data_IF_012828611151
#
_entry.id   IF_012828611151
#
_cell.length_a   1.000
_cell.length_b   1.000
_cell.length_c   1.000
_cell.angle_alpha   90.00
_cell.angle_beta   90.00
_cell.angle_gamma   90.00
#
_symmetry.space_group_name_H-M   'P 1'
#
loop_
_entity.id
_entity.type
_entity.pdbx_description
1 polymer ?
#
# COMPACT_ATOMS: atom_id res chain seq x y z
N UNK A 1 11.19 27.66 -5.81
CA UNK A 1 11.83 27.94 -3.92
C UNK A 1 11.90 26.38 -3.17
N UNK A 2 10.88 25.80 -3.17
CA UNK A 2 11.12 24.49 -2.54
C UNK A 2 11.86 23.17 -2.92
N UNK A 3 11.76 23.79 -4.70
CA UNK A 3 12.60 22.69 -5.33
C UNK A 3 14.23 23.00 -5.73
N UNK A 4 14.38 24.24 -5.50
CA UNK A 4 15.47 24.59 -5.35
C UNK A 4 16.70 24.35 -3.72
N UNK A 5 15.90 24.43 -2.79
CA UNK A 5 16.14 23.98 -1.50
C UNK A 5 16.42 22.34 -1.76
N UNK A 6 15.22 21.47 -2.26
CA UNK A 6 15.76 19.97 -2.37
C UNK A 6 16.83 20.11 -2.91
N UNK A 7 17.34 20.53 -4.73
CA UNK A 7 18.19 20.54 -4.94
C UNK A 7 19.47 20.66 -4.34
N UNK A 8 19.44 22.00 -3.95
CA UNK A 8 21.02 22.22 -3.80
C UNK A 8 21.11 21.32 -2.28
N UNK A 9 19.97 20.93 -1.36
CA UNK A 9 20.14 19.84 -0.05
C UNK A 9 20.96 18.08 -0.84
N UNK A 10 20.66 17.68 -1.95
CA UNK A 10 20.71 16.46 -2.59
C UNK A 10 22.09 16.58 -2.92
N UNK A 11 22.88 18.07 -3.97
CA UNK A 11 23.79 17.89 -4.11
C UNK A 11 25.12 18.07 -3.02
N UNK A 12 25.25 18.95 -2.21
CA UNK A 12 25.53 18.61 -0.81
C UNK A 12 26.00 17.57 -0.23
N UNK A 13 24.37 16.81 -0.07
CA UNK A 13 24.69 15.66 0.45
C UNK A 13 25.23 14.32 -0.21
N UNK A 14 25.22 14.61 -1.75
CA UNK A 14 26.30 13.68 -2.20
C UNK A 14 27.74 13.67 -2.39
N UNK A 15 27.81 15.76 -2.28
CA UNK A 15 29.27 15.97 -2.27
C UNK A 15 29.98 15.86 -0.75
N UNK A 16 29.72 16.37 0.28
CA UNK A 16 30.18 15.78 1.42
C UNK A 16 29.89 15.03 2.38
N UNK A 17 28.18 14.57 1.84
CA UNK A 17 27.36 13.49 3.21
C UNK A 17 26.46 14.23 3.64
N UNK A 18 25.82 13.16 4.25
CA UNK A 18 24.40 14.07 4.78
C UNK A 18 24.99 14.56 6.45
N UNK A 19 26.20 14.16 6.96
CA UNK A 19 25.83 14.36 8.29
C UNK A 19 26.91 15.93 8.58
N UNK A 20 27.55 16.21 7.45
CA UNK A 20 28.78 17.55 7.16
C UNK A 20 27.64 18.48 6.58
N UNK A 21 26.87 17.99 5.73
CA UNK A 21 25.73 18.76 5.89
C UNK A 21 24.42 19.92 6.40
N UNK A 22 24.70 21.50 6.55
CA UNK A 22 24.13 22.05 7.61
C UNK A 22 22.55 22.23 7.20
N UNK A 23 22.01 22.68 7.37
CA UNK A 23 20.56 24.13 7.32
C UNK A 23 21.21 24.94 6.41
N UNK A 24 22.41 26.12 6.67
CA UNK A 24 22.97 26.85 6.61
C UNK A 24 23.83 26.56 5.26
N UNK A 25 24.31 25.75 5.12
CA UNK A 25 24.87 25.32 3.91
C UNK A 25 23.24 25.06 2.83
N UNK A 26 22.85 24.59 2.53
CA UNK A 26 21.79 24.15 1.66
C UNK A 26 20.88 25.57 1.54
N UNK A 27 21.03 26.80 2.47
CA UNK A 27 20.28 27.57 2.06
C UNK A 27 21.35 28.66 1.36
N UNK A 28 22.65 28.90 1.81
CA UNK A 28 23.47 29.33 1.19
C UNK A 28 23.46 28.84 -0.18
N UNK A 29 23.59 27.74 -0.75
CA UNK A 29 23.82 27.16 -1.99
C UNK A 29 22.49 27.33 -2.71
N UNK A 30 21.25 27.70 -2.23
CA UNK A 30 19.80 27.96 -2.66
C UNK A 30 19.76 28.95 -3.03
N UNK A 31 20.46 30.06 -2.76
CA UNK A 31 20.52 31.98 -2.55
C UNK A 31 18.88 32.34 -1.72
N UNK A 32 18.88 31.33 -1.05
CA UNK A 32 17.34 31.73 -0.20
C UNK A 32 18.27 31.92 1.83
N UNK A 33 17.12 32.57 2.24
CA UNK A 33 17.18 32.84 3.64
C UNK A 33 16.64 31.49 4.56
N UNK A 34 17.32 31.26 5.82
CA UNK A 34 17.00 30.38 6.68
C UNK A 34 15.63 30.25 7.23
N UNK A 35 14.97 31.03 7.37
CA UNK A 35 13.20 31.43 7.35
C UNK A 35 12.87 30.32 6.17
N UNK A 36 13.05 30.98 4.60
CA UNK A 36 12.56 30.39 4.12
C UNK A 36 12.71 28.69 3.85
N UNK A 37 13.75 28.11 4.23
CA UNK A 37 13.93 26.67 4.91
C UNK A 37 12.70 26.11 5.55
N UNK A 38 12.88 26.68 6.80
CA UNK A 38 11.96 25.95 7.43
C UNK A 38 10.38 26.22 7.30
N UNK A 39 10.05 27.16 6.23
CA UNK A 39 8.65 27.06 5.92
C UNK A 39 8.44 26.35 5.19
N UNK A 40 9.11 25.58 4.36
CA UNK A 40 8.82 24.61 3.63
C UNK A 40 9.37 22.90 4.58
N UNK A 41 10.24 22.97 5.17
CA UNK A 41 10.77 21.73 6.11
C UNK A 41 11.45 22.14 7.18
N UNK A 42 10.36 21.22 8.21
CA UNK A 42 10.50 21.31 9.61
C UNK A 42 11.72 20.93 9.95
N UNK A 43 12.04 20.07 9.59
CA UNK A 43 14.01 19.61 9.84
C UNK A 43 14.86 19.75 8.83
N UNK A 44 16.37 18.80 8.62
CA UNK A 44 16.90 18.42 7.35
C UNK A 44 16.37 17.29 6.84
N UNK A 45 15.63 16.53 7.73
CA UNK A 45 15.56 15.01 7.43
C UNK A 45 14.03 15.27 6.17
N UNK A 46 13.23 16.43 6.52
CA UNK A 46 11.91 16.57 5.67
C UNK A 46 12.11 16.75 4.10
N UNK A 47 13.78 17.97 3.92
CA UNK A 47 14.23 18.11 2.76
C UNK A 47 14.61 16.53 1.84
N UNK A 48 15.21 15.57 2.64
CA UNK A 48 15.16 14.26 1.84
C UNK A 48 13.79 13.73 1.84
N UNK A 49 12.85 14.20 2.08
CA UNK A 49 11.50 13.34 1.93
C UNK A 49 10.53 14.19 1.45
N UNK A 50 10.32 14.97 0.66
CA UNK A 50 9.80 16.29 0.07
C UNK A 50 8.61 16.13 -0.23
N UNK A 51 7.93 15.14 -0.99
CA UNK A 51 6.70 14.83 -1.23
C UNK A 51 5.80 13.84 -0.52
N UNK A 52 6.37 13.33 0.82
CA UNK A 52 5.44 12.62 1.32
C UNK A 52 4.46 13.40 1.92
N UNK A 53 4.35 14.34 2.34
CA UNK A 53 3.72 14.90 3.51
C UNK A 53 2.14 14.95 2.44
N UNK A 54 2.38 15.69 0.94
CA UNK A 54 1.37 15.75 0.20
C UNK A 54 0.89 14.39 -0.26
N UNK A 55 1.86 13.64 -0.95
CA UNK A 55 1.40 12.20 -0.97
C UNK A 55 0.46 11.63 -0.31
N UNK A 56 0.41 11.50 1.43
CA UNK A 56 0.23 10.90 2.53
C UNK A 56 -1.16 11.94 2.26
N UNK A 57 -1.44 13.53 1.94
CA UNK A 57 -2.96 14.04 2.07
C UNK A 57 -3.38 13.76 1.02
N UNK A 58 -2.91 13.47 -0.35
CA UNK A 58 -3.58 13.15 -1.51
C UNK A 58 -3.91 11.79 -1.19
N UNK A 59 -3.09 10.76 -0.83
CA UNK A 59 -3.67 9.36 -0.36
C UNK A 59 -5.48 9.43 0.36
N UNK A 60 -5.09 10.36 1.72
CA UNK A 60 -6.44 10.28 2.43
C UNK A 60 -7.19 10.45 2.05
N UNK A 61 -6.83 11.72 1.11
CA UNK A 61 -8.38 12.73 0.25
C UNK A 61 -8.93 11.10 -0.75
N UNK A 62 -7.89 10.34 -1.65
CA UNK A 62 -8.30 9.72 -2.10
C UNK A 62 -9.70 8.58 -1.23
N UNK A 63 -8.96 8.18 -0.28
CA UNK A 63 -9.43 7.17 0.89
C UNK A 63 -11.11 7.98 1.15
N UNK A 64 -11.10 8.97 1.30
CA UNK A 64 -11.80 9.89 1.85
C UNK A 64 -13.54 9.93 0.87
N UNK A 65 -12.89 9.73 -0.50
CA UNK A 65 -14.31 9.82 -1.58
C UNK A 65 -15.05 8.59 -1.24
N UNK A 66 -16.05 8.85 -2.10
CA UNK A 66 -17.12 7.80 -2.29
C UNK A 66 -16.83 6.69 -2.94
N UNK A 67 -16.22 5.65 -2.61
CA UNK A 67 -16.06 4.11 -2.66
C UNK A 67 -17.42 3.73 -3.57
N UNK A 68 -18.10 4.00 -3.58
CA UNK A 68 -19.53 3.42 -4.12
C UNK A 68 -19.61 1.59 -3.68
N UNK A 69 -19.70 0.77 -4.04
CA UNK A 69 -19.40 -0.87 -4.48
C UNK A 69 -17.68 -1.24 -4.62
N UNK A 70 -17.04 -0.28 -4.64
CA UNK A 70 -15.75 -1.25 -4.69
C UNK A 70 -15.07 -1.67 -3.52
N UNK A 71 -14.38 -3.06 -3.67
CA UNK A 71 -14.04 -3.58 -2.64
C UNK A 71 -12.75 -2.70 -1.81
N UNK A 72 -12.66 -3.08 -0.39
CA UNK A 72 -12.40 -1.96 0.36
C UNK A 72 -10.80 -2.42 0.40
N UNK A 73 -10.69 -3.99 -0.14
CA UNK A 73 -8.86 -4.51 -0.23
C UNK A 73 -8.73 -3.60 -1.31
N UNK A 74 -9.29 -3.88 -2.64
CA UNK A 74 -9.19 -2.88 -4.16
C UNK A 74 -8.48 -1.35 -3.58
N UNK A 75 -9.82 -0.69 -2.98
CA UNK A 75 -9.24 0.59 -2.51
C UNK A 75 -8.32 0.69 -1.65
N UNK A 76 -7.82 0.14 -0.72
CA UNK A 76 -6.73 0.34 0.29
C UNK A 76 -5.44 0.18 -0.89
N UNK A 77 -5.23 -0.74 -1.96
CA UNK A 77 -4.56 -1.23 -3.14
C UNK A 77 -3.99 -0.26 -3.94
N UNK A 78 -5.87 0.71 -4.12
CA UNK A 78 -5.27 1.70 -5.33
C UNK A 78 -4.27 3.35 -5.08
N UNK A 79 -5.10 3.43 -3.50
CA UNK A 79 -4.23 4.36 -2.75
C UNK A 79 -2.78 4.09 -2.49
N UNK A 80 -2.46 2.76 -2.34
CA UNK A 80 -0.80 2.65 -2.03
C UNK A 80 -0.14 3.11 -3.55
N UNK A 81 -1.01 2.81 -4.65
CA UNK A 81 -0.43 2.80 -6.03
C UNK A 81 0.14 4.57 -6.06
N UNK A 82 -0.76 5.39 -5.88
CA UNK A 82 -0.68 6.81 -5.24
C UNK A 82 0.99 6.96 -4.49
N UNK A 83 1.33 6.01 -3.98
CA UNK A 83 2.58 5.91 -3.30
C UNK A 83 3.43 5.84 -4.40
N UNK A 84 3.49 4.83 -5.12
CA UNK A 84 4.29 4.02 -6.26
C UNK A 84 4.77 5.70 -7.22
N UNK A 85 3.51 5.99 -7.88
CA UNK A 85 3.35 7.05 -8.66
C UNK A 85 4.94 8.58 -8.27
N UNK A 86 4.17 8.88 -7.02
CA UNK A 86 5.17 10.00 -6.62
C UNK A 86 6.84 9.72 -7.13
N UNK A 87 6.87 8.06 -6.55
CA UNK A 87 8.21 7.80 -6.67
C UNK A 87 8.81 7.61 -8.04
N UNK A 88 7.71 6.93 -9.17
CA UNK A 88 8.54 6.73 -10.13
C UNK A 88 8.17 8.25 -11.35
N UNK A 89 7.78 9.08 -10.82
CA UNK A 89 7.69 10.67 -11.39
C UNK A 89 9.39 10.99 -11.55
N UNK A 90 9.90 10.77 -10.56
CA UNK A 90 11.51 11.43 -10.39
C UNK A 90 12.56 9.73 -10.11
N UNK A 91 12.60 9.06 -11.12
CA UNK A 91 13.40 8.00 -10.60
C UNK A 91 14.54 8.14 -10.27
N UNK A 92 15.45 8.72 -10.73
CA UNK A 92 16.77 9.55 -10.61
C UNK A 92 16.76 10.09 -9.17
N UNK A 93 15.90 11.31 -8.85
CA UNK A 93 15.77 11.31 -7.58
C UNK A 93 15.64 10.73 -6.04
N UNK A 94 14.59 9.54 -6.72
CA UNK A 94 13.96 8.13 -5.77
C UNK A 94 15.30 7.32 -5.56
N UNK A 95 15.99 6.78 -6.78
CA UNK A 95 16.74 5.94 -6.29
C UNK A 95 18.09 7.19 -5.89
N UNK A 96 18.35 7.98 -5.57
CA UNK A 96 19.50 8.98 -4.46
C UNK A 96 18.87 9.14 -3.34
N UNK A 97 18.01 9.31 -3.21
CA UNK A 97 16.88 9.26 -1.71
C UNK A 97 17.24 7.78 -1.00
N UNK A 98 17.16 6.51 -1.93
CA UNK A 98 16.98 5.50 -1.37
C UNK A 98 18.53 5.14 -0.70
N UNK A 99 19.46 5.46 -1.58
CA UNK A 99 20.89 4.91 -1.45
C UNK A 99 21.41 5.94 -0.23
N UNK A 100 20.92 6.97 -0.22
CA UNK A 100 21.32 8.17 0.88
C UNK A 100 20.82 7.59 2.57
N UNK A 101 19.22 7.62 2.45
CA UNK A 101 18.28 6.36 3.16
C UNK A 101 19.25 5.59 3.85
N UNK A 102 19.65 4.17 3.02
CA UNK A 102 20.41 3.08 3.18
C UNK A 102 21.85 3.59 4.09
N UNK A 103 22.41 4.69 3.79
CA UNK A 103 23.35 5.06 4.55
C UNK A 103 23.69 5.45 5.34
N UNK A 104 22.81 6.52 5.83
CA UNK A 104 22.34 7.07 7.15
C UNK A 104 21.72 6.58 7.98
N UNK A 105 21.51 5.83 9.22
CA UNK A 105 20.82 5.52 10.32
C UNK A 105 19.12 6.03 10.58
N UNK A 106 20.06 7.38 11.18
CA UNK A 106 19.10 8.91 11.55
C UNK A 106 17.72 8.35 10.13
N UNK A 107 18.19 8.45 8.93
CA UNK A 107 17.00 8.67 7.41
C UNK A 107 16.61 7.48 7.61
N UNK A 108 17.10 6.12 8.07
CA UNK A 108 16.30 5.18 7.90
C UNK A 108 15.33 5.14 8.85
N UNK A 109 15.38 5.46 10.31
CA UNK A 109 14.35 5.75 10.93
C UNK A 109 13.23 6.53 11.17
N UNK A 110 13.65 7.56 10.05
CA UNK A 110 12.98 8.74 9.76
C UNK A 110 11.85 8.01 8.59
N UNK A 111 12.38 7.93 7.61
CA UNK A 111 11.84 6.58 6.36
C UNK A 111 10.60 5.55 7.50
N UNK A 112 11.20 4.88 8.29
CA UNK A 112 9.98 3.78 9.01
C UNK A 112 8.69 4.57 9.46
N UNK A 113 9.42 5.58 10.13
CA UNK A 113 8.07 6.92 10.76
C UNK A 113 7.53 7.21 9.76
N UNK A 114 7.45 7.41 8.52
CA UNK A 114 6.86 7.76 7.64
C UNK A 114 5.99 6.83 6.82
N UNK A 115 6.38 5.60 6.72
CA UNK A 115 5.87 4.34 5.89
C UNK A 115 5.02 4.08 7.43
N UNK A 116 5.11 3.93 8.62
CA UNK A 116 3.93 4.01 9.32
C UNK A 116 2.61 5.14 9.52
N UNK A 117 2.97 6.00 9.20
CA UNK A 117 1.71 7.05 8.75
C UNK A 117 1.09 6.55 7.49
N UNK A 118 1.51 6.23 6.64
CA UNK A 118 0.86 5.47 5.54
C UNK A 118 -0.07 4.06 5.89
N UNK A 119 0.33 3.21 6.67
CA UNK A 119 -0.44 1.74 6.96
C UNK A 119 -1.23 2.01 8.05
N UNK A 120 -0.88 3.27 8.70
CA UNK A 120 -1.96 3.85 9.74
C UNK A 120 -3.33 4.48 8.96
N UNK A 121 -2.79 5.38 8.19
CA UNK A 121 -4.07 5.56 6.99
C UNK A 121 -5.02 4.87 6.35
N UNK A 122 -4.38 3.50 6.08
CA UNK A 122 -4.74 2.69 5.39
C UNK A 122 -5.30 1.56 6.71
N UNK A 123 -5.07 1.54 7.20
CA UNK A 123 -6.19 0.95 9.07
C UNK A 123 -6.88 1.94 8.93
N UNK A 124 -7.04 3.45 9.23
CA UNK A 124 -7.69 3.84 9.98
C UNK A 124 -9.06 4.17 8.84
N UNK A 125 -8.81 3.78 7.80
CA UNK A 125 -9.81 3.65 6.30
C UNK A 125 -10.66 2.27 6.51
N UNK A 126 -10.04 1.92 6.90
CA UNK A 126 -10.44 -0.17 6.81
C UNK A 126 -11.23 -0.10 8.48
N UNK A 127 -11.14 0.02 9.44
CA UNK A 127 -11.71 0.14 10.29
C UNK A 127 -12.87 0.89 10.72
N UNK A 128 -12.65 2.18 9.89
CA UNK A 128 -13.93 3.20 9.31
C UNK A 128 -15.19 2.59 8.88
N UNK A 129 -15.20 1.51 7.76
CA UNK A 129 -15.97 0.81 7.10
C UNK A 129 -16.95 0.15 8.34
N UNK A 130 -18.37 0.37 7.66
CA UNK A 130 -19.83 0.06 8.17
C UNK A 130 -19.15 -1.16 8.26
N UNK A 131 -19.46 -2.26 9.17
CA UNK A 131 -19.32 -3.51 9.36
C UNK A 131 -18.48 -4.18 10.53
N UNK A 132 -18.68 -4.45 11.25
CA UNK A 132 -17.88 -5.73 11.82
C UNK A 132 -17.70 -5.58 13.56
N UNK A 133 -16.98 -6.26 13.90
CA UNK A 133 -17.03 -6.46 15.60
C UNK A 133 -15.47 -6.50 15.96
N UNK A 134 -15.04 -6.66 16.74
CA UNK A 134 -13.38 -6.66 17.06
C UNK A 134 -12.55 -7.48 16.36
N UNK A 135 -13.11 -8.07 15.41
CA UNK A 135 -11.71 -9.09 14.51
C UNK A 135 -12.06 -8.39 13.33
N UNK A 136 -12.67 -7.81 13.36
CA UNK A 136 -12.83 -6.72 11.96
C UNK A 136 -11.12 -5.64 12.20
N UNK A 137 -11.35 -5.10 13.13
CA UNK A 137 -10.14 -4.16 13.36
C UNK A 137 -8.62 -4.89 13.31
N UNK A 138 -8.53 -5.93 13.94
CA UNK A 138 -7.34 -6.69 13.91
C UNK A 138 -7.05 -7.01 12.12
N UNK A 139 -8.37 -7.17 11.37
CA UNK A 139 -8.20 -8.07 10.10
C UNK A 139 -7.58 -6.21 9.29
N UNK A 140 -8.25 -5.44 9.82
CA UNK A 140 -7.93 -3.91 9.27
C UNK A 140 -6.31 -3.44 9.51
N UNK A 141 -5.56 -3.87 9.87
CA UNK A 141 -4.26 -3.78 10.62
C UNK A 141 -3.62 -4.38 10.04
N UNK A 142 -4.22 -5.93 9.72
CA UNK A 142 -2.90 -7.08 8.63
C UNK A 142 -3.47 -6.37 7.44
N UNK A 143 -4.37 -6.56 6.71
CA UNK A 143 -4.54 -6.01 5.84
C UNK A 143 -3.72 -4.66 5.15
N UNK A 144 -4.17 -3.73 5.80
CA UNK A 144 -3.31 -2.20 5.99
C UNK A 144 -1.37 -2.76 5.97
N UNK A 145 -1.15 -3.43 7.08
CA UNK A 145 0.41 -3.86 6.79
C UNK A 145 0.74 -4.88 5.70
N UNK A 146 -0.08 -5.72 4.94
CA UNK A 146 0.24 -6.23 3.79
C UNK A 146 0.67 -5.74 3.02
N UNK A 147 -0.47 -4.97 2.72
CA UNK A 147 -0.51 -3.63 1.15
C UNK A 147 0.79 -2.70 1.68
N UNK A 148 0.92 -2.33 2.78
CA UNK A 148 2.34 -1.55 3.45
C UNK A 148 3.86 -2.68 2.63
N UNK A 149 3.59 -3.56 2.54
CA UNK A 149 4.77 -4.24 2.97
C UNK A 149 4.40 -5.31 1.22
N UNK A 150 3.89 -5.25 0.65
CA UNK A 150 3.62 -5.57 -0.56
C UNK A 150 4.26 -4.62 -1.40
N UNK A 151 3.75 -3.53 -1.22
CA UNK A 151 4.22 -1.79 -1.95
C UNK A 151 5.81 -2.24 -2.02
N UNK A 152 5.88 -2.15 -0.28
CA UNK A 152 7.90 -1.96 -0.26
C UNK A 152 8.20 -3.01 -0.36
N UNK A 153 8.23 -3.88 -1.09
CA UNK A 153 8.82 -5.25 -1.54
C UNK A 153 9.36 -4.93 -2.68
N UNK A 154 8.01 -4.78 -3.68
CA UNK A 154 7.92 -4.22 -4.93
C UNK A 154 8.75 -2.76 -5.25
N UNK A 155 8.77 -2.16 -4.53
CA UNK A 155 9.39 -0.55 -4.35
C UNK A 155 10.75 -0.64 -4.37
N UNK A 156 11.33 -1.44 -3.19
CA UNK A 156 12.57 -1.27 -2.99
C UNK A 156 12.92 -2.30 -3.94
N UNK A 157 12.97 -3.50 -4.70
CA UNK A 157 13.08 -4.06 -5.60
C UNK A 157 13.78 -3.25 -6.74
N UNK A 158 12.85 -2.34 -7.34
CA UNK A 158 12.84 -1.40 -8.48
C UNK A 158 14.26 -0.57 -8.23
N UNK A 159 13.93 0.19 -7.04
CA UNK A 159 15.01 1.24 -6.43
C UNK A 159 16.56 1.11 -6.43
N UNK A 160 16.54 -1.18 -5.90
CA UNK A 160 17.75 -1.53 -5.98
C UNK A 160 17.98 -2.01 -7.51
N UNK A 161 17.27 -2.12 -8.53
CA UNK A 161 17.59 -2.25 -9.77
C UNK A 161 17.86 -0.77 -10.33
N UNK A 162 18.19 0.36 -9.60
CA UNK A 162 18.40 1.60 -10.04
C UNK A 162 17.37 2.38 -10.58
N UNK A 163 16.36 2.56 -10.49
CA UNK A 163 14.92 2.99 -11.47
C UNK A 163 14.67 1.81 -12.50
N UNK A 164 15.17 1.01 -13.04
CA UNK A 164 15.12 0.37 -14.37
C UNK A 164 13.98 -0.61 -14.35
N UNK A 165 13.18 -0.83 -15.46
CA UNK A 165 11.85 -1.76 -15.14
C UNK A 165 11.04 -1.09 -15.10
N UNK A 166 9.68 -1.80 -15.12
CA UNK A 166 8.43 -1.11 -15.19
C UNK A 166 8.06 -1.47 -13.77
N UNK A 167 8.11 -0.10 -12.95
CA UNK A 167 7.88 -0.03 -11.50
C UNK A 167 6.53 -0.55 -11.57
N UNK A 168 5.57 -0.05 -12.05
CA UNK A 168 3.93 -0.01 -11.98
C UNK A 168 3.55 -1.61 -11.89
N UNK A 169 3.92 -1.97 -12.73
CA UNK A 169 3.91 -3.60 -13.09
C UNK A 169 4.74 -4.48 -12.22
N UNK A 170 5.30 -4.19 -11.18
CA UNK A 170 5.96 -4.41 -10.26
C UNK A 170 5.26 -4.82 -8.93
N UNK A 171 4.80 -3.23 -8.55
CA UNK A 171 3.79 -2.97 -7.47
C UNK A 171 2.16 -3.12 -7.75
N UNK A 172 1.99 -3.65 -8.91
CA UNK A 172 0.45 -4.26 -9.32
C UNK A 172 0.42 -5.78 -8.95
N UNK A 173 1.24 -7.00 -9.65
CA UNK A 173 2.09 -7.85 -8.67
C UNK A 173 1.87 -8.12 -7.53
N UNK A 174 2.50 -7.74 -6.89
CA UNK A 174 2.08 -7.43 -5.68
C UNK A 174 1.28 -7.30 -4.60
N UNK A 175 0.52 -6.14 -4.55
CA UNK A 175 -0.82 -5.60 -4.71
C UNK A 175 -2.07 -6.96 -5.13
N UNK A 176 -1.53 -7.41 -6.37
CA UNK A 176 -2.26 -8.67 -6.76
C UNK A 176 -2.66 -9.66 -5.80
N UNK A 177 -1.36 -9.84 -5.50
CA UNK A 177 -1.25 -11.06 -4.07
C UNK A 177 -1.89 -10.76 -2.69
N UNK A 178 -1.99 -9.36 -2.69
CA UNK A 178 -3.03 -8.91 -1.17
C UNK A 178 -4.31 -8.76 -1.78
N UNK A 179 -4.83 -8.56 -2.49
CA UNK A 179 -6.17 -8.53 -3.61
C UNK A 179 -6.85 -10.21 -3.49
N UNK A 180 -5.98 -11.29 -3.80
CA UNK A 180 -6.21 -12.60 -4.11
C UNK A 180 -6.23 -12.91 -2.58
N UNK A 181 -5.62 -12.78 -1.58
CA UNK A 181 -5.87 -12.92 -0.39
C UNK A 181 -6.84 -12.26 1.15
N UNK A 182 -7.09 -11.33 0.31
CA UNK A 182 -7.56 -10.56 1.56
C UNK A 182 -8.71 -10.14 1.18
N UNK A 183 -9.11 -10.05 -0.39
CA UNK A 183 -10.42 -9.39 -0.93
C UNK A 183 -11.16 -10.01 -0.64
N UNK A 184 -12.55 -9.40 -1.34
CA UNK A 184 -13.77 -10.06 -1.14
C UNK A 184 -13.58 -11.16 -2.57
N UNK A 185 -14.37 -12.33 -2.22
CA UNK A 185 -14.32 -13.06 -3.64
C UNK A 185 -15.23 -12.24 -4.24
N UNK A 186 -14.96 -12.54 -5.62
CA UNK A 186 -15.71 -11.62 -6.85
C UNK A 186 -16.99 -12.14 -6.71
N UNK A 187 -18.14 -11.33 -6.00
CA UNK A 187 -19.37 -11.80 -6.27
C UNK A 187 -19.75 -12.53 -7.76
N UNK A 188 -19.48 -13.88 -8.09
CA UNK A 188 -20.04 -14.65 -8.85
C UNK A 188 -21.64 -13.82 -9.06
N UNK A 189 -22.03 -13.27 -10.56
CA UNK A 189 -23.38 -13.09 -10.65
C UNK A 189 -23.96 -14.82 -9.87
N UNK A 190 -25.14 -14.21 -9.61
CA UNK A 190 -25.71 -15.44 -8.50
C UNK A 190 -26.07 -16.54 -9.60
N UNK A 191 -25.28 -17.72 -9.69
CA UNK A 191 -25.25 -18.54 -10.23
C UNK A 191 -26.57 -19.03 -10.15
N UNK A 192 -27.48 -19.13 -11.61
CA UNK A 192 -29.00 -19.81 -11.36
C UNK A 192 -28.69 -21.04 -10.58
N UNK A 193 -29.39 -20.57 -9.24
CA UNK A 193 -29.41 -21.63 -8.13
C UNK A 193 -29.57 -23.19 -8.81
N UNK A 194 -27.96 -23.74 -8.67
CA UNK A 194 -28.02 -24.92 -9.03
C UNK A 194 -29.49 -26.02 -9.22
N UNK A 195 -30.16 -26.20 -9.88
CA UNK A 195 -31.23 -27.25 -9.38
C UNK A 195 -30.81 -27.62 -7.79
N UNK A 196 -31.89 -28.30 -7.03
CA UNK A 196 -31.34 -28.59 -5.73
C UNK A 196 -30.30 -29.80 -5.53
N UNK A 197 -28.85 -29.65 -5.15
CA UNK A 197 -27.98 -30.63 -5.31
C UNK A 197 -28.50 -31.90 -4.68
N UNK A 198 -29.17 -32.59 -4.40
CA UNK A 198 -29.10 -33.80 -3.48
C UNK A 198 -27.80 -34.41 -3.37
N UNK A 199 -27.03 -34.64 -2.24
CA UNK A 199 -26.05 -35.36 -1.65
C UNK A 199 -26.85 -36.82 -0.97
N UNK A 200 -26.84 -37.96 -1.33
CA UNK A 200 -26.88 -39.65 -1.16
C UNK A 200 -25.54 -39.80 -0.56
N UNK A 201 -25.52 -40.52 0.94
CA UNK A 201 -24.81 -40.94 0.91
C UNK A 201 -24.79 -42.32 1.23
N UNK A 202 -25.02 -43.27 0.75
CA UNK A 202 -24.99 -44.95 0.81
C UNK A 202 -23.56 -45.86 1.31
N UNK A 203 -24.04 -46.91 2.02
CA UNK A 203 -22.99 -47.85 1.80
C UNK A 203 -22.82 -48.55 0.67
N UNK A 204 -21.03 -48.58 0.52
CA UNK A 204 -20.83 -49.04 -0.53
C UNK A 204 -21.46 -50.88 -0.51
N UNK A 205 -22.46 -51.01 -1.75
CA UNK A 205 -22.65 -52.66 -2.12
C UNK A 205 -24.43 -52.51 -1.55
N UNK A 206 -24.67 -51.51 -1.33
CA UNK A 206 -26.36 -51.14 -0.88
C UNK A 206 -27.06 -51.70 -2.21
N UNK A 207 -28.11 -52.08 -2.31
CA UNK A 207 -29.07 -52.54 -3.73
C UNK A 207 -29.05 -51.39 -4.05
N UNK A 208 -29.31 -50.96 -5.33
CA UNK A 208 -30.22 -49.82 -5.81
C UNK A 208 -31.63 -49.73 -5.76
N UNK A 209 -31.91 -50.73 -4.96
CA UNK A 209 -33.49 -50.09 -5.04
C UNK A 209 -33.41 -48.92 -3.79
N UNK A 210 -32.54 -49.69 -3.01
CA UNK A 210 -32.57 -48.85 -1.60
C UNK A 210 -31.81 -47.37 -1.49
N UNK A 211 -31.02 -47.04 -2.48
CA UNK A 211 -30.65 -45.32 -2.77
C UNK A 211 -31.67 -45.14 -3.47
N UNK A 212 -32.66 -45.44 -4.38
CA UNK A 212 -33.45 -45.02 -5.19
C UNK A 212 -34.41 -44.30 -3.99
N UNK A 213 -34.78 -45.52 -3.02
CA UNK A 213 -36.02 -45.10 -2.04
C UNK A 213 -35.57 -43.92 -1.03
N UNK A 214 -34.18 -44.06 -0.99
CA UNK A 214 -33.60 -42.97 0.07
C UNK A 214 -34.03 -41.50 -0.40
N UNK A 215 -33.36 -41.41 -1.98
CA UNK A 215 -33.48 -40.29 -2.62
C UNK A 215 -34.74 -39.84 -2.39
N UNK A 216 -36.00 -40.64 -2.99
CA UNK A 216 -37.52 -40.49 -3.25
C UNK A 216 -37.64 -39.65 -1.53
N UNK A 217 -37.34 -40.49 -0.61
CA UNK A 217 -37.78 -40.14 0.64
C UNK A 217 -37.02 -38.52 1.27
N UNK A 218 -35.95 -38.49 0.40
CA UNK A 218 -35.42 -36.97 1.15
C UNK A 218 -36.35 -36.02 -0.01
N UNK A 219 -36.86 -36.39 -1.35
CA UNK A 219 -37.99 -35.47 -1.98
C UNK A 219 -38.92 -35.01 -1.48
N UNK A 220 -39.44 -36.10 -0.83
CA UNK A 220 -40.89 -36.25 0.05
C UNK A 220 -40.68 -35.80 1.09
N UNK A 221 -39.74 -35.06 2.09
CA UNK A 221 -39.78 -34.05 2.97
C UNK A 221 -39.07 -33.25 3.10
N UNK A 222 -38.87 -32.20 1.78
CA UNK A 222 -38.74 -30.87 1.27
C UNK A 222 -40.29 -30.21 0.53
#
# INVERSE_FOLDING_TARGET
>A
MRDALVGAAFQLFLERGYEETTVDDIVALAGVGRRSFFRYFPSKEDVVFPDHERCLADMTAFLAEDAGTQDPVQRVCDAARLVLRMYAENPTFSVQRYRLTRKVPGLRAYELSVVWRYERALAEYLRGLPAGGRADTLRADVVAAAVVAAHNNALRSWLRSDGTGDAELAVDKALGYVQDTFGSAPVEPAREQPEDVVVVVSRRGAPMWRVVQEIESAFARG
#
